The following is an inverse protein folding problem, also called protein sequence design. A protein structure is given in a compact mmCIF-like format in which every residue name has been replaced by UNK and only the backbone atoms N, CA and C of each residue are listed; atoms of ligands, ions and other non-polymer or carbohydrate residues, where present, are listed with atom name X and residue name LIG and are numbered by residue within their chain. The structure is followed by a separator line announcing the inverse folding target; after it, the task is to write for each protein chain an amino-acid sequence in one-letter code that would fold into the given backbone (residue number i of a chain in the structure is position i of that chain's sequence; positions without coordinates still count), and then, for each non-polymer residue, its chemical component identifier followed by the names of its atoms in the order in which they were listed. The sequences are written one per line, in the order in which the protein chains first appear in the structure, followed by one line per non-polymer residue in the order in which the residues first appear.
data_IF_329916710521
#
_entry.id   IF_329916710521
#
_cell.length_a   1.000
_cell.length_b   1.000
_cell.length_c   1.000
_cell.angle_alpha   90.00
_cell.angle_beta   90.00
_cell.angle_gamma   90.00
#
_symmetry.space_group_name_H-M   'P 1'
#
loop_
_entity.id
_entity.type
_entity.pdbx_description
1 polymer ?
#
# COMPACT_ATOMS: atom_id res chain seq x y z
N UNK A 1 -4.52 1.49 11.87
CA UNK A 1 -3.77 3.08 12.18
C UNK A 1 -2.79 2.67 13.13
N UNK A 2 -1.45 3.41 13.12
CA UNK A 2 -0.68 3.41 14.13
C UNK A 2 -0.86 3.36 15.14
N UNK A 3 -0.94 2.81 16.13
CA UNK A 3 -1.35 3.03 17.79
C UNK A 3 -0.38 3.93 18.69
N UNK A 4 1.00 3.09 19.17
CA UNK A 4 2.26 3.13 19.63
C UNK A 4 3.25 2.84 19.46
N UNK A 5 3.20 2.42 17.88
CA UNK A 5 4.77 2.33 17.32
C UNK A 5 5.02 3.55 17.24
N UNK A 6 6.72 3.77 17.11
CA UNK A 6 7.09 4.88 16.38
C UNK A 6 7.27 4.71 14.90
N UNK A 7 7.15 5.99 14.42
CA UNK A 7 7.50 5.97 12.74
C UNK A 7 8.77 5.31 12.72
N UNK A 8 10.07 6.08 13.35
CA UNK A 8 11.13 4.94 13.46
C UNK A 8 11.02 3.62 13.09
N UNK A 9 10.26 3.30 13.83
CA UNK A 9 10.19 1.68 13.86
C UNK A 9 9.13 0.98 12.95
N UNK A 10 8.56 1.81 11.98
CA UNK A 10 7.83 1.23 11.08
C UNK A 10 8.87 1.11 9.60
N UNK A 11 8.69 0.33 9.05
CA UNK A 11 9.73 -0.14 7.98
C UNK A 11 8.90 -0.30 7.18
N UNK A 12 7.85 -1.62 6.92
CA UNK A 12 6.68 -2.36 6.14
C UNK A 12 5.30 -2.13 6.65
N UNK A 13 5.28 -1.50 5.55
CA UNK A 13 3.69 -1.00 5.20
C UNK A 13 2.60 -1.77 3.82
N UNK A 14 1.47 -2.49 4.54
CA UNK A 14 0.94 -3.19 3.51
C UNK A 14 -0.19 -1.93 3.66
N UNK A 15 -0.60 -1.86 2.00
CA UNK A 15 -1.67 -1.66 1.10
C UNK A 15 -2.63 -2.24 0.40
N UNK A 16 -3.85 -2.13 1.04
CA UNK A 16 -5.18 -3.26 0.77
C UNK A 16 -6.27 -2.34 0.13
N UNK A 17 -6.08 -2.61 -0.82
CA UNK A 17 -6.81 -1.94 -2.05
C UNK A 17 -6.45 -0.89 -3.00
N UNK A 18 -6.23 -0.76 -4.06
CA UNK A 18 -5.08 -0.17 -4.85
C UNK A 18 -5.52 0.61 -5.75
N UNK A 19 -7.10 0.81 -5.76
CA UNK A 19 -7.99 2.01 -6.41
C UNK A 19 -7.21 3.20 -6.16
N UNK A 20 -7.78 4.49 -6.93
CA UNK A 20 -7.04 5.77 -6.76
C UNK A 20 -6.32 6.23 -5.42
N UNK A 21 -7.19 6.04 -4.33
CA UNK A 21 -6.90 6.10 -2.95
C UNK A 21 -5.83 5.58 -2.30
N UNK A 22 -6.14 4.17 -2.47
CA UNK A 22 -5.14 3.12 -2.03
C UNK A 22 -3.40 3.30 -3.21
N UNK A 23 -3.77 4.05 -4.05
CA UNK A 23 -2.52 3.71 -4.88
C UNK A 23 -2.09 5.22 -4.63
N UNK A 24 -2.44 6.35 -4.50
CA UNK A 24 -1.87 7.38 -3.61
C UNK A 24 -1.31 6.82 -2.24
N UNK A 25 -1.66 6.07 -1.26
CA UNK A 25 -1.34 6.04 -0.12
C UNK A 25 0.04 5.61 -0.70
N UNK A 26 0.14 4.36 -1.41
CA UNK A 26 1.14 3.89 -1.76
C UNK A 26 2.48 4.57 -2.50
N UNK A 27 1.85 5.39 -2.95
CA UNK A 27 2.98 6.59 -3.71
C UNK A 27 3.72 7.44 -2.34
N UNK A 28 2.41 7.32 -1.90
CA UNK A 28 2.82 8.77 -0.37
C UNK A 28 4.08 7.73 0.50
N UNK A 29 3.88 6.63 1.07
CA UNK A 29 4.72 5.72 1.98
C UNK A 29 5.93 5.53 0.70
N UNK A 30 5.96 5.41 -0.33
CA UNK A 30 7.18 4.76 -1.08
C UNK A 30 8.26 6.64 -1.17
N UNK A 31 7.23 7.77 -1.03
CA UNK A 31 8.12 8.56 -1.22
C UNK A 31 9.04 9.20 0.08
N UNK A 32 8.06 8.64 1.25
CA UNK A 32 8.83 8.65 2.50
C UNK A 32 9.63 7.36 3.38
N UNK A 33 9.68 6.63 2.02
CA UNK A 33 11.28 5.91 1.90
C UNK A 33 10.69 4.01 2.71
N UNK A 34 9.47 4.46 2.65
CA UNK A 34 8.64 2.91 3.34
C UNK A 34 8.99 1.81 2.30
N UNK A 35 8.97 0.51 2.87
CA UNK A 35 8.74 -0.58 1.72
C UNK A 35 6.85 -0.87 1.80
N UNK A 36 6.67 -1.05 0.94
CA UNK A 36 5.33 -1.11 0.59
C UNK A 36 4.70 -2.58 -0.01
N UNK A 37 3.93 -3.54 0.57
CA UNK A 37 3.49 -4.43 0.16
C UNK A 37 2.09 -4.43 -0.18
N UNK A 38 1.48 -3.87 -1.51
CA UNK A 38 -0.13 -4.05 -2.01
C UNK A 38 0.00 -5.17 -2.55
N UNK A 39 -1.78 -5.01 -1.78
CA UNK A 39 -2.99 -6.31 -2.71
C UNK A 39 -3.96 -5.55 -3.02
N UNK A 40 -4.69 -6.13 -4.07
CA UNK A 40 -6.29 -5.62 -4.31
C UNK A 40 -6.71 -7.21 -5.01
N UNK A 41 -8.00 -7.64 -4.40
CA UNK A 41 -8.93 -8.21 -5.25
C UNK A 41 -8.87 -8.21 -6.97
N UNK A 42 -8.93 -6.94 -7.27
CA UNK A 42 -9.73 -7.22 -8.92
C UNK A 42 -8.59 -7.36 -9.53
N UNK A 43 -8.80 -7.25 -11.28
CA UNK A 43 -8.26 -8.06 -12.20
C UNK A 43 -7.48 -6.60 -12.58
N UNK A 44 -6.49 -6.55 -13.27
CA UNK A 44 -5.37 -6.06 -13.58
C UNK A 44 -4.96 -4.82 -13.02
N UNK A 45 -4.37 -4.96 -11.17
CA UNK A 45 -4.68 -3.84 -10.50
C UNK A 45 -2.79 -3.46 -9.97
N UNK A 46 -2.57 -4.84 -10.66
CA UNK A 46 -0.65 -4.93 -10.45
C UNK A 46 -0.56 -3.78 -11.60
N UNK A 47 -1.02 -3.63 -12.90
CA UNK A 47 -0.40 -2.84 -13.62
C UNK A 47 -0.72 -1.10 -13.54
N UNK A 48 -2.05 -1.20 -12.87
CA UNK A 48 -2.95 0.08 -12.80
C UNK A 48 -1.59 0.91 -11.66
N UNK A 49 -1.84 0.05 -10.82
CA UNK A 49 -0.78 0.83 -9.68
C UNK A 49 0.52 1.02 -9.79
N UNK A 50 1.17 0.68 -10.54
CA UNK A 50 2.45 0.37 -10.91
C UNK A 50 2.48 1.74 -12.36
N UNK A 51 1.68 1.88 -13.00
CA UNK A 51 1.20 3.44 -13.92
C UNK A 51 0.94 4.62 -13.10
N UNK A 52 -0.05 4.42 -12.64
CA UNK A 52 -0.45 5.99 -11.30
C UNK A 52 1.11 5.94 -10.38
N UNK A 53 2.13 5.26 -9.88
CA UNK A 53 2.85 5.60 -9.20
C UNK A 53 3.92 6.40 -9.95
N UNK A 54 4.48 5.34 -11.36
CA UNK A 54 4.88 5.95 -12.07
C UNK A 54 4.52 7.69 -12.82
N UNK A 55 3.61 7.72 -12.93
CA UNK A 55 3.02 9.30 -13.54
C UNK A 55 2.99 10.03 -12.26
N UNK A 56 2.89 9.74 -10.99
CA UNK A 56 2.84 10.44 -9.87
C UNK A 56 4.34 11.09 -9.60
N UNK A 57 5.22 10.08 -9.14
CA UNK A 57 6.29 10.44 -9.34
C UNK A 57 7.15 11.68 -9.70
N UNK A 58 7.38 12.02 -10.60
CA UNK A 58 7.98 13.51 -10.94
C UNK A 58 7.10 14.56 -10.56
N UNK A 59 5.95 14.89 -9.89
CA UNK A 59 5.32 15.79 -9.60
C UNK A 59 5.76 15.59 -7.89
N UNK A 60 5.76 14.22 -7.48
CA UNK A 60 6.91 14.28 -5.89
C UNK A 60 8.22 14.55 -5.85
N UNK A 61 8.39 14.23 -6.59
CA UNK A 61 10.21 14.96 -6.57
C UNK A 61 10.59 15.92 -7.13
N UNK A 62 9.82 17.08 -7.62
CA UNK A 62 9.32 18.65 -7.95
C UNK A 62 9.07 19.33 -6.78
N UNK A 63 8.46 18.40 -5.39
CA UNK A 63 8.24 19.01 -4.27
C UNK A 63 8.83 18.58 -2.92
N UNK A 64 9.89 18.01 -3.01
CA UNK A 64 11.15 17.89 -2.25
C UNK A 64 12.06 17.06 -2.52
N UNK A 65 13.09 16.30 -1.54
CA UNK A 65 14.05 15.38 -1.68
C UNK A 65 14.20 14.18 -1.83
N UNK A 66 13.47 13.61 -2.91
CA UNK A 66 13.35 12.22 -3.05
C UNK A 66 14.02 12.12 -4.39
N UNK A 67 14.30 10.44 -4.05
CA UNK A 67 15.20 9.60 -5.56
C UNK A 67 14.59 9.22 -6.01
N UNK A 68 14.92 8.27 -7.23
CA UNK A 68 13.87 7.58 -8.41
C UNK A 68 13.14 6.82 -7.75
N UNK A 69 11.87 6.65 -8.13
CA UNK A 69 10.87 5.52 -7.63
C UNK A 69 12.03 4.22 -8.01
N UNK A 70 11.68 3.48 -6.94
CA UNK A 70 12.70 1.87 -6.87
C UNK A 70 11.22 0.87 -6.82
N UNK A 71 11.07 -0.06 -8.15
CA UNK A 71 10.17 -1.02 -7.87
C UNK A 71 10.45 -2.31 -6.83
N UNK A 72 11.97 -2.17 -6.66
CA UNK A 72 12.24 -3.15 -5.65
C UNK A 72 11.78 -2.90 -4.33
N UNK A 73 11.04 -1.34 -3.94
CA UNK A 73 10.69 -1.22 -2.39
C UNK A 73 8.99 -1.42 -2.42
N UNK A 74 8.19 -1.83 -3.88
CA UNK A 74 6.64 -2.05 -3.33
C UNK A 74 6.67 -3.57 -3.97
N UNK A 75 6.28 -4.37 -3.30
CA UNK A 75 6.09 -5.67 -3.81
C UNK A 75 4.30 -5.98 -4.14
N UNK A 76 3.96 -6.00 -5.07
CA UNK A 76 2.62 -6.54 -5.49
C UNK A 76 2.56 -8.16 -5.21
N UNK A 77 1.91 -8.22 -4.29
CA UNK A 77 1.49 -9.46 -3.67
C UNK A 77 0.45 -10.30 -4.54
N UNK A 78 0.25 -11.38 -4.14
CA UNK A 78 -0.54 -12.18 -5.22
C UNK A 78 -2.03 -12.81 -3.84
N UNK A 79 -1.75 -12.60 -2.74
CA UNK A 79 -2.44 -12.71 -1.97
C UNK A 79 -2.85 -11.88 -0.54
N UNK A 80 -3.93 -11.71 0.06
CA UNK A 80 -4.07 -10.78 1.24
C UNK A 80 -3.11 -11.30 2.17
N UNK A 81 -3.18 -12.60 2.66
CA UNK A 81 -1.77 -13.02 3.37
C UNK A 81 -1.02 -12.62 3.27
N UNK A 82 -0.17 -12.38 1.92
CA UNK A 82 1.35 -12.67 1.77
C UNK A 82 1.50 -10.58 1.96
N UNK A 83 0.34 -9.70 1.41
CA UNK A 83 0.69 -8.76 1.66
C UNK A 83 0.31 -8.45 3.02
N UNK A 84 -0.10 -8.96 4.10
CA UNK A 84 -0.23 -8.98 5.81
C UNK A 84 0.77 -9.06 6.24
N UNK A 85 1.78 -10.16 5.79
CA UNK A 85 3.11 -10.98 6.24
C UNK A 85 4.15 -10.15 6.70
N UNK A 86 4.51 -9.77 8.08
CA UNK A 86 5.40 -8.89 8.28
C UNK A 86 5.51 -7.75 8.60
N UNK A 87 3.56 -6.85 7.93
CA UNK A 87 3.77 -5.70 8.26
C UNK A 87 3.47 -5.18 9.59
N UNK A 88 4.06 -3.84 9.50
CA UNK A 88 3.95 -3.08 10.85
C UNK A 88 3.02 -2.07 11.09
N UNK A 89 2.46 -1.56 9.71
CA UNK A 89 0.94 -1.37 9.51
C UNK A 89 0.31 -1.21 8.58
N UNK A 90 -1.05 -1.20 8.44
CA UNK A 90 -1.90 -1.33 7.33
C UNK A 90 -3.08 -0.43 6.79
N UNK A 91 -3.00 -0.04 5.67
CA UNK A 91 -3.82 1.14 5.37
C UNK A 91 -4.89 0.17 4.21
N UNK A 92 -5.96 0.08 4.69
CA UNK A 92 -7.16 -0.30 4.08
C UNK A 92 -7.82 0.70 3.15
N UNK A 93 -7.96 0.52 2.03
CA UNK A 93 -8.43 1.53 1.19
C UNK A 93 -9.55 1.33 0.01
N UNK A 94 -9.85 -0.46 0.46
CA UNK A 94 -11.41 -0.66 -0.77
C UNK A 94 -12.65 -0.51 -0.81
N UNK A 95 -12.87 -0.53 -1.78
CA UNK A 95 -14.43 0.30 -2.05
C UNK A 95 -15.66 0.02 -1.40
N UNK A 96 -16.31 1.39 -0.58
CA UNK A 96 -17.29 1.52 -0.07
C UNK A 96 -18.54 0.33 -0.41
N UNK A 97 -17.96 -1.01 0.16
CA UNK A 97 -19.10 -1.60 -0.41
C UNK A 97 -19.19 -2.21 1.02
N UNK A 98 -19.80 -2.36 1.41
CA UNK A 98 -20.10 -2.73 2.87
C UNK A 98 -19.66 -4.33 3.16
N UNK A 99 -20.44 -5.26 2.47
CA UNK A 99 -19.77 -6.79 2.07
C UNK A 99 -18.22 -6.55 1.94
N UNK A 100 -17.97 -6.22 1.28
CA UNK A 100 -16.62 -6.14 0.49
C UNK A 100 -15.93 -5.80 2.01
N UNK A 101 -15.90 -4.89 2.16
CA UNK A 101 -15.32 -4.61 3.60
C UNK A 101 -15.08 -5.52 4.82
N UNK A 102 -16.40 -5.61 5.20
CA UNK A 102 -16.93 -7.11 6.20
C UNK A 102 -15.53 -8.27 5.76
N UNK A 103 -15.97 -8.43 4.69
CA UNK A 103 -14.85 -9.60 4.53
C UNK A 103 -13.43 -9.30 4.48
N UNK A 104 -13.05 -8.24 4.01
CA UNK A 104 -11.50 -7.91 4.21
C UNK A 104 -10.81 -7.56 5.29
N UNK A 105 -11.82 -6.99 6.87
CA UNK A 105 -11.55 -7.07 8.05
C UNK A 105 -11.37 -8.13 8.70
N UNK A 106 -12.49 -8.98 8.20
CA UNK A 106 -12.50 -10.86 8.69
C UNK A 106 -11.16 -10.98 8.35
N UNK A 107 -10.34 -10.85 7.11
CA UNK A 107 -8.97 -11.54 7.11
C UNK A 107 -8.02 -11.04 7.43
N UNK A 108 -8.30 -9.51 7.71
CA UNK A 108 -7.30 -8.79 7.93
C UNK A 108 -6.77 -9.65 9.58
N UNK A 109 -8.16 -9.45 10.41
CA UNK A 109 -8.25 -9.75 12.05
C UNK A 109 -7.19 -11.61 12.12
N UNK A 110 -7.87 -12.22 10.72
CA UNK A 110 -6.92 -13.49 10.56
C UNK A 110 -5.57 -13.37 10.37
N UNK A 111 -5.33 -12.59 9.98
CA UNK A 111 -3.60 -12.56 9.46
C UNK A 111 -2.68 -11.92 10.50
N UNK A 112 -3.25 -10.53 10.86
CA UNK A 112 -2.74 -9.67 12.40
C UNK A 112 -2.90 -9.53 13.32
#
# INVERSE_FOLDING_TARGET
MLSYQSLDTVNNISVVGTGTIGASWATYFLSKGFKVNAWDPSDGWKQRILSFINNAWPQIQSLGFIGEFKETNIILCSSLEEALTGTDFVQESAPEQLKLKQSLFKQIDAYT
#
